data_IF_978000996698
#
_entry.id   IF_978000996698
#
_cell.length_a   1.000
_cell.length_b   1.000
_cell.length_c   1.000
_cell.angle_alpha   90.00
_cell.angle_beta   90.00
_cell.angle_gamma   90.00
#
_symmetry.space_group_name_H-M   'P 1'
#
loop_
_entity.id
_entity.type
_entity.pdbx_description
1 polymer ?
#
# COMPACT_ATOMS: atom_id res chain seq x y z
N UNK A 1 -9.92 6.84 -12.66
CA UNK A 1 -9.59 5.56 -11.61
C UNK A 1 -8.13 5.66 -11.99
N UNK A 2 -7.35 5.91 -10.96
CA UNK A 2 -5.72 6.23 -11.12
C UNK A 2 -5.39 5.48 -9.69
N UNK A 3 -4.69 4.14 -9.74
CA UNK A 3 -4.75 3.64 -8.18
C UNK A 3 -3.22 4.32 -8.10
N UNK A 4 -2.81 4.85 -6.80
CA UNK A 4 -1.81 5.75 -6.42
C UNK A 4 -1.38 4.54 -5.54
N UNK A 5 -0.10 4.42 -5.20
CA UNK A 5 0.99 3.88 -4.25
C UNK A 5 1.26 5.16 -3.37
N UNK A 6 1.05 4.63 -1.73
CA UNK A 6 1.43 6.02 -0.95
C UNK A 6 3.63 5.42 -0.61
N UNK A 7 4.38 6.53 -0.84
CA UNK A 7 5.63 6.21 -0.88
C UNK A 7 6.05 5.38 0.27
N UNK A 8 5.71 6.26 1.22
CA UNK A 8 6.10 5.66 2.46
C UNK A 8 5.78 3.81 3.07
N UNK A 9 4.20 3.62 2.93
CA UNK A 9 3.62 2.99 3.58
C UNK A 9 3.18 1.56 2.49
N UNK A 10 3.22 1.83 1.20
CA UNK A 10 3.32 1.43 -0.01
C UNK A 10 1.58 1.04 0.07
N UNK A 11 0.63 1.52 0.67
CA UNK A 11 -0.96 1.01 0.49
C UNK A 11 -0.77 1.71 -0.92
N UNK A 12 -1.62 0.84 -1.38
CA UNK A 12 -2.30 1.35 -2.98
C UNK A 12 -3.88 1.81 -1.98
N UNK A 13 -4.22 3.09 -2.59
CA UNK A 13 -5.26 4.09 -2.74
C UNK A 13 -6.04 4.32 -3.90
N UNK A 14 -6.98 3.94 -3.77
CA UNK A 14 -8.22 4.45 -5.08
C UNK A 14 -8.70 5.93 -4.90
N UNK A 15 -8.90 6.75 -5.80
CA UNK A 15 -9.00 7.98 -5.83
C UNK A 15 -9.54 8.75 -4.51
N UNK A 16 -7.80 8.53 -3.45
CA UNK A 16 -8.03 9.38 -2.30
C UNK A 16 -6.34 10.05 -2.58
N UNK A 17 -6.18 11.44 -2.15
CA UNK A 17 -5.29 12.18 -2.13
C UNK A 17 -4.43 12.07 -1.25
N UNK A 18 -4.78 11.42 0.28
CA UNK A 18 -3.81 11.09 1.29
C UNK A 18 -4.40 9.31 1.85
N UNK A 19 -2.83 8.95 1.89
CA UNK A 19 -2.99 7.59 2.80
C UNK A 19 -4.07 7.74 3.83
N UNK A 20 -4.40 6.35 4.00
CA UNK A 20 -5.35 6.30 5.18
C UNK A 20 -5.06 5.49 6.41
N UNK A 21 -3.97 5.20 6.46
CA UNK A 21 -3.23 4.62 7.26
C UNK A 21 -2.13 5.13 7.74
N UNK A 22 -1.33 5.75 7.23
CA UNK A 22 -0.26 6.23 7.49
C UNK A 22 -0.34 8.21 7.20
N UNK A 23 -1.72 9.08 6.87
CA UNK A 23 -1.74 9.63 6.66
C UNK A 23 -0.96 10.66 5.19
N UNK A 24 -0.05 10.37 4.65
CA UNK A 24 1.14 10.92 4.09
C UNK A 24 -0.11 11.52 2.86
N UNK A 25 0.33 12.55 2.27
CA UNK A 25 -0.41 12.98 1.23
C UNK A 25 0.85 12.98 -0.65
N UNK A 26 1.76 12.18 -0.07
CA UNK A 26 3.03 11.49 -1.18
C UNK A 26 2.43 10.42 -1.50
N UNK A 27 1.66 10.36 -3.03
CA UNK A 27 1.42 9.63 -3.39
C UNK A 27 1.97 9.21 -4.87
N UNK A 28 2.02 8.04 -5.29
CA UNK A 28 2.79 7.74 -6.55
C UNK A 28 1.94 6.83 -7.73
N UNK A 29 1.48 7.27 -9.37
CA UNK A 29 0.96 6.63 -9.97
C UNK A 29 2.37 5.56 -10.29
N UNK A 30 3.33 5.62 -10.06
CA UNK A 30 4.32 5.11 -10.68
C UNK A 30 4.75 3.93 -10.00
N UNK A 31 4.12 3.09 -9.77
CA UNK A 31 4.13 1.20 -8.94
C UNK A 31 4.35 0.27 -9.32
N UNK A 32 4.93 -1.03 -8.83
CA UNK A 32 4.69 -2.11 -9.53
C UNK A 32 5.02 -3.32 -8.55
N UNK A 33 4.27 -4.96 -8.79
CA UNK A 33 3.84 -5.41 -7.97
C UNK A 33 2.72 -5.39 -6.87
N UNK A 34 1.98 -6.00 -7.09
CA UNK A 34 0.30 -5.97 -6.43
C UNK A 34 0.48 -7.04 -5.43
N UNK A 35 0.03 -6.91 -3.93
CA UNK A 35 0.13 -7.73 -3.15
C UNK A 35 -1.12 -7.17 -2.29
N UNK A 36 -2.23 -8.26 -1.74
CA UNK A 36 -3.02 -8.01 -1.31
C UNK A 36 -2.83 -9.23 0.16
N UNK A 37 -3.07 -8.26 1.01
CA UNK A 37 -3.04 -9.30 2.16
C UNK A 37 -4.62 -9.46 3.11
N UNK A 38 -4.90 -10.24 3.06
CA UNK A 38 -5.96 -10.66 3.81
C UNK A 38 -6.36 -11.00 5.62
N UNK A 39 -5.32 -11.09 5.61
CA UNK A 39 -5.13 -12.01 6.66
C UNK A 39 -3.55 -11.05 7.08
N UNK A 40 -3.57 -10.43 8.48
CA UNK A 40 -2.43 -9.89 8.66
C UNK A 40 -1.19 -11.18 9.84
N UNK A 41 -1.67 -12.07 9.89
CA UNK A 41 -0.95 -12.94 10.88
C UNK A 41 -0.46 -13.96 9.25
N UNK A 42 -0.47 -13.78 8.08
CA UNK A 42 0.35 -14.23 7.00
C UNK A 42 1.66 -13.94 6.93
N UNK A 43 2.63 -14.53 6.84
CA UNK A 43 4.34 -14.93 6.69
C UNK A 43 4.64 -13.40 6.09
N UNK A 44 3.63 -13.19 4.93
CA UNK A 44 3.82 -11.94 3.65
C UNK A 44 3.75 -10.95 4.44
N UNK A 45 2.85 -10.58 5.57
CA UNK A 45 2.06 -9.07 6.13
C UNK A 45 3.61 -9.33 7.37
N UNK A 46 3.86 -10.18 7.94
CA UNK A 46 5.03 -10.33 8.90
C UNK A 46 6.69 -10.21 7.89
N UNK A 47 6.66 -10.32 7.03
CA UNK A 47 8.02 -9.86 6.15
C UNK A 47 7.95 -8.42 5.48
N UNK A 48 6.47 -8.07 5.52
CA UNK A 48 6.46 -6.61 5.31
C UNK A 48 6.05 -5.84 5.87
N UNK A 49 5.83 -6.13 7.35
CA UNK A 49 5.78 -5.31 8.72
C UNK A 49 4.23 -4.73 7.89
N UNK A 50 3.54 -5.26 7.64
CA UNK A 50 1.99 -5.11 7.13
C UNK A 50 0.56 -5.72 8.13
N UNK A 51 0.48 -4.30 8.97
CA UNK A 51 -0.49 -4.45 10.26
C UNK A 51 -1.74 -4.30 9.94
N UNK A 52 -2.24 -3.93 8.87
CA UNK A 52 -3.71 -4.23 8.04
C UNK A 52 -3.96 -4.85 6.68
N UNK A 53 -4.95 -5.07 6.69
CA UNK A 53 -5.22 -5.42 5.54
C UNK A 53 -6.01 -4.74 4.46
N UNK A 54 -5.53 -5.03 3.30
CA UNK A 54 -5.46 -4.72 2.14
C UNK A 54 -4.70 -5.05 1.15
N UNK A 55 -4.46 -3.45 0.13
CA UNK A 55 -3.51 -4.02 -1.06
C UNK A 55 -2.46 -3.07 -0.77
N UNK A 56 -1.56 -3.62 -1.08
CA UNK A 56 -0.08 -2.62 -1.15
C UNK A 56 0.63 -3.03 -2.49
N UNK A 57 1.90 -2.18 -2.88
CA UNK A 57 2.67 -2.57 -3.88
C UNK A 57 3.99 -2.64 -3.29
N UNK A 58 4.81 -3.73 -4.08
CA UNK A 58 6.15 -3.82 -3.77
C UNK A 58 6.87 -2.96 -3.76
N UNK A 59 7.22 -2.71 -4.72
CA UNK A 59 8.09 -1.09 -5.16
C UNK A 59 7.03 -0.13 -5.33
N UNK A 60 7.85 1.24 -5.12
CA UNK A 60 6.84 2.71 -5.60
C UNK A 60 8.24 2.97 -6.00
N UNK A 61 8.02 3.93 -7.17
CA UNK A 61 9.29 5.19 -7.58
C UNK A 61 8.32 6.76 -7.48
#
# INVERSE_FOLDING_TARGET
MSEKACTDCKRIVEDSDECPVCKNNVLSDSWSGLVVIYDTDSEIAEEMGIQTPGRYAIRVK
#
